data_IF_489365344583
#
_entry.id   IF_489365344583
#
_cell.length_a   1.000
_cell.length_b   1.000
_cell.length_c   1.000
_cell.angle_alpha   90.00
_cell.angle_beta   90.00
_cell.angle_gamma   90.00
#
_symmetry.space_group_name_H-M   'P 1'
#
loop_
_entity.id
_entity.type
_entity.pdbx_description
1 polymer ?
#
# COMPACT_ATOMS: atom_id res chain seq x y z
N UNK A 1 -14.77 15.83 5.99
CA UNK A 1 -14.63 14.51 5.43
C UNK A 1 -15.92 13.79 5.51
N UNK A 2 -16.77 13.32 4.14
CA UNK A 2 -17.90 12.88 3.65
C UNK A 2 -17.65 11.30 4.04
N UNK A 3 -18.69 10.85 4.93
CA UNK A 3 -18.33 9.60 5.41
C UNK A 3 -19.52 8.61 4.42
N UNK A 4 -18.78 8.03 3.16
CA UNK A 4 -19.56 7.13 2.43
C UNK A 4 -19.66 5.83 3.17
N UNK A 5 -21.03 5.25 3.09
CA UNK A 5 -21.25 3.88 3.28
C UNK A 5 -21.02 2.74 2.22
N UNK A 6 -20.54 1.94 2.34
CA UNK A 6 -20.11 0.76 1.16
C UNK A 6 -21.54 -0.07 1.64
N UNK A 7 -21.78 -0.17 0.32
CA UNK A 7 -23.58 -1.03 -0.25
C UNK A 7 -23.02 -1.98 -1.13
N UNK A 8 -23.18 -3.03 -1.52
CA UNK A 8 -23.68 -4.01 -2.45
C UNK A 8 -24.58 -4.59 -2.70
N UNK A 9 -24.62 -5.62 -3.78
CA UNK A 9 -25.91 -5.81 -4.55
C UNK A 9 -25.54 -6.82 -5.78
N UNK A 10 -25.73 -8.53 -4.94
CA UNK A 10 -25.12 -9.37 -5.94
C UNK A 10 -23.42 -9.10 -6.29
N UNK A 11 -23.12 -8.83 -7.49
CA UNK A 11 -21.40 -8.66 -7.48
C UNK A 11 -21.49 -7.37 -7.34
N UNK A 12 -22.31 -6.60 -7.91
CA UNK A 12 -21.98 -4.84 -7.48
C UNK A 12 -21.53 -4.26 -6.31
N UNK A 13 -20.70 -3.28 -6.11
CA UNK A 13 -20.51 -2.54 -5.38
C UNK A 13 -20.67 -1.32 -5.44
N UNK A 14 -20.81 -0.58 -4.41
CA UNK A 14 -20.89 1.18 -4.65
C UNK A 14 -20.96 1.61 -3.21
N UNK A 15 -19.96 2.98 -3.32
CA UNK A 15 -20.18 4.05 -1.73
C UNK A 15 -20.91 4.86 -2.03
N UNK A 16 -22.21 4.57 -0.84
CA UNK A 16 -23.08 6.03 -1.28
C UNK A 16 -23.16 6.78 0.14
N UNK A 17 -23.71 8.53 -0.14
CA UNK A 17 -23.61 8.83 1.05
C UNK A 17 -24.59 8.33 2.34
N UNK A 18 -24.55 8.80 3.27
CA UNK A 18 -25.90 8.02 3.72
C UNK A 18 -27.25 9.06 4.13
N UNK A 19 -26.95 10.02 2.85
CA UNK A 19 -28.57 10.34 2.39
C UNK A 19 -28.83 9.76 1.09
N UNK A 20 -28.04 8.76 0.66
CA UNK A 20 -29.12 8.33 -0.76
C UNK A 20 -28.80 7.29 -0.03
N UNK A 21 -28.74 6.51 1.30
CA UNK A 21 -28.82 5.19 1.32
C UNK A 21 -29.81 4.28 1.50
N UNK A 22 -30.86 4.83 1.88
CA UNK A 22 -32.76 4.74 1.94
C UNK A 22 -33.29 4.44 0.52
N UNK A 23 -32.42 5.23 -0.49
CA UNK A 23 -32.98 5.17 -1.69
C UNK A 23 -32.16 3.81 -2.24
N UNK A 24 -30.98 3.60 -1.49
CA UNK A 24 -30.27 2.20 -2.42
C UNK A 24 -30.41 1.13 -0.85
N UNK A 25 -31.23 0.87 -0.25
CA UNK A 25 -31.75 -0.07 0.39
C UNK A 25 -33.51 -0.54 -0.20
N UNK A 26 -34.32 0.53 -0.84
CA UNK A 26 -35.47 0.07 -1.48
C UNK A 26 -34.94 -0.53 -2.54
N UNK A 27 -33.71 -0.22 -3.30
CA UNK A 27 -33.25 -0.62 -4.81
C UNK A 27 -32.59 -2.29 -4.62
N UNK A 28 -32.55 -3.22 -3.29
CA UNK A 28 -32.24 -4.12 -2.73
C UNK A 28 -30.33 -4.17 -2.93
N UNK A 29 -30.07 -3.09 -2.66
CA UNK A 29 -28.84 -2.59 -2.00
C UNK A 29 -28.59 -2.69 -0.51
N UNK A 30 -27.61 -3.91 -0.32
CA UNK A 30 -27.82 -3.86 1.33
C UNK A 30 -25.93 -3.88 1.74
N UNK A 31 -26.06 -2.74 2.97
CA UNK A 31 -24.94 -2.86 3.60
C UNK A 31 -23.79 -3.67 3.91
N UNK A 32 -22.72 -3.44 3.11
CA UNK A 32 -21.74 -4.58 3.63
C UNK A 32 -20.74 -4.08 4.78
N UNK A 33 -19.71 -4.79 5.33
CA UNK A 33 -18.76 -4.46 5.34
C UNK A 33 -17.66 -3.89 5.03
N UNK A 34 -17.43 -2.52 5.02
CA UNK A 34 -16.92 -1.71 4.32
C UNK A 34 -16.00 -2.90 3.03
N UNK A 35 -15.76 -2.44 1.75
CA UNK A 35 -14.60 -3.28 1.22
C UNK A 35 -13.58 -2.73 1.46
N UNK A 36 -12.34 -2.90 2.26
CA UNK A 36 -11.24 -2.58 2.23
C UNK A 36 -10.70 -2.85 0.75
N UNK A 37 -10.36 -1.90 0.05
CA UNK A 37 -9.92 -1.42 -0.74
C UNK A 37 -8.57 -1.17 -0.04
N UNK A 38 -7.82 -2.30 0.01
CA UNK A 38 -6.85 -2.19 0.23
C UNK A 38 -5.88 -0.52 0.20
N UNK A 39 -5.80 0.45 0.52
CA UNK A 39 -5.87 1.24 0.38
C UNK A 39 -5.52 2.10 2.16
N UNK A 40 -4.68 1.44 2.86
CA UNK A 40 -4.12 1.93 3.65
C UNK A 40 -3.38 3.47 2.99
N UNK A 41 -3.83 4.72 3.62
CA UNK A 41 -3.25 5.87 3.15
C UNK A 41 -2.75 6.13 4.46
N UNK A 42 -1.23 5.75 4.13
CA UNK A 42 0.19 6.99 4.31
C UNK A 42 0.90 6.33 3.95
N UNK A 43 2.10 6.73 2.74
CA UNK A 43 3.28 6.67 1.86
C UNK A 43 2.98 6.38 1.03
N UNK A 44 3.54 7.75 -0.07
CA UNK A 44 3.99 7.42 -1.84
C UNK A 44 4.68 5.85 -1.44
N UNK A 45 3.68 4.85 -2.17
CA UNK A 45 4.14 3.74 -2.30
C UNK A 45 3.66 3.00 -3.64
N UNK A 46 4.21 3.50 -4.40
CA UNK A 46 4.80 2.15 -5.48
C UNK A 46 4.84 0.10 -5.17
N UNK A 47 3.74 0.10 -6.02
CA UNK A 47 3.71 -1.64 -5.69
C UNK A 47 2.61 -2.09 -4.57
N UNK A 48 1.67 -2.48 -4.71
CA UNK A 48 1.44 -3.95 -4.19
C UNK A 48 2.22 -5.20 -4.87
N UNK A 49 3.26 -5.54 -4.24
CA UNK A 49 4.07 -6.37 -4.27
C UNK A 49 4.65 -7.23 -2.80
N UNK A 50 3.71 -7.74 -2.25
CA UNK A 50 4.16 -8.52 -0.95
C UNK A 50 5.50 -9.38 -1.29
N UNK A 51 6.17 -9.18 -0.67
CA UNK A 51 7.64 -10.01 -0.55
C UNK A 51 9.32 -9.73 -1.07
N UNK A 52 8.82 -9.40 -2.22
CA UNK A 52 10.22 -8.08 -2.80
C UNK A 52 10.21 -6.71 -3.20
N UNK A 53 11.54 -6.40 -2.01
CA UNK A 53 11.84 -5.08 -2.58
C UNK A 53 12.33 -5.12 -4.05
N UNK A 54 11.52 -4.33 -4.37
CA UNK A 54 12.22 -4.27 -6.08
C UNK A 54 13.70 -3.80 -6.18
N UNK A 55 14.84 -4.08 -6.91
CA UNK A 55 16.06 -3.66 -7.30
C UNK A 55 15.89 -1.98 -7.02
N UNK A 56 15.13 -1.74 -7.67
CA UNK A 56 14.26 -0.36 -7.42
C UNK A 56 14.54 0.32 -6.49
N UNK A 57 13.44 -0.11 -5.59
CA UNK A 57 13.52 0.06 -3.86
C UNK A 57 14.95 -0.12 -3.02
N UNK A 58 15.14 -1.02 -3.41
CA UNK A 58 16.55 -1.13 -2.91
C UNK A 58 17.44 0.08 -3.01
N UNK A 59 17.79 0.32 -4.00
CA UNK A 59 18.66 1.56 -4.67
C UNK A 59 18.75 2.41 -4.56
N UNK A 60 16.78 2.92 -4.03
CA UNK A 60 16.38 4.26 -3.42
C UNK A 60 16.81 4.10 -2.09
N UNK A 61 16.60 3.37 -1.44
CA UNK A 61 16.90 3.35 0.17
C UNK A 61 18.23 3.37 0.37
N UNK A 62 19.12 2.75 -0.84
CA UNK A 62 20.80 2.73 -0.55
C UNK A 62 21.16 4.05 -0.72
N UNK A 63 20.65 4.93 -2.20
CA UNK A 63 21.03 6.00 -2.39
C UNK A 63 20.19 7.63 -1.13
N UNK A 64 19.08 6.94 -0.54
CA UNK A 64 19.06 7.79 0.69
C UNK A 64 19.89 7.59 1.85
N UNK A 65 20.35 6.59 2.36
CA UNK A 65 20.91 6.25 3.24
C UNK A 65 23.34 6.89 2.69
N UNK A 66 23.23 7.31 1.52
CA UNK A 66 24.11 7.67 1.21
C UNK A 66 25.06 6.80 0.71
N UNK A 67 24.64 5.23 1.07
CA UNK A 67 25.56 4.31 0.27
C UNK A 67 25.63 3.94 -1.02
N UNK A 68 26.85 4.26 -1.70
CA UNK A 68 27.40 4.19 -2.96
C UNK A 68 27.03 2.59 -2.96
N UNK A 69 25.62 2.02 -4.75
CA UNK A 69 25.97 0.97 -4.65
C UNK A 69 26.42 0.88 -6.01
N UNK A 70 26.67 -0.44 -7.05
CA UNK A 70 27.11 -0.10 -8.42
C UNK A 70 25.93 -0.43 -9.30
N UNK A 71 25.74 0.26 -10.04
CA UNK A 71 24.13 0.37 -10.83
C UNK A 71 23.78 -0.97 -12.02
N UNK A 72 25.33 -2.13 -11.60
CA UNK A 72 25.18 -3.06 -11.92
C UNK A 72 24.98 -4.60 -11.00
N UNK A 73 24.74 -3.81 -9.95
CA UNK A 73 24.79 -5.00 -8.11
C UNK A 73 23.87 -5.57 -8.58
N UNK A 74 23.59 -7.09 -8.36
CA UNK A 74 22.54 -7.74 -8.34
C UNK A 74 21.78 -7.90 -7.03
N UNK A 75 20.23 -7.65 -7.20
CA UNK A 75 19.40 -7.69 -6.27
C UNK A 75 20.04 -8.31 -4.58
N UNK A 76 20.64 -9.07 -4.87
CA UNK A 76 21.44 -9.89 -3.70
C UNK A 76 22.18 -9.09 -3.05
N UNK A 77 22.66 -8.07 -3.54
CA UNK A 77 24.35 -7.25 -3.11
C UNK A 77 23.80 -6.12 -2.73
N UNK A 78 22.49 -5.66 -3.41
CA UNK A 78 21.75 -4.47 -2.45
C UNK A 78 21.29 -4.62 -1.44
N UNK A 79 20.78 -5.54 -1.48
CA UNK A 79 19.82 -6.33 -0.08
C UNK A 79 21.18 -6.29 0.92
N UNK A 80 21.97 -6.77 0.60
CA UNK A 80 22.51 -7.46 1.58
C UNK A 80 23.40 -6.08 2.34
N UNK A 81 23.98 -5.43 1.15
CA UNK A 81 24.44 -3.88 1.45
C UNK A 81 23.61 -2.62 2.32
N UNK A 82 21.60 -3.10 2.01
CA UNK A 82 20.96 -2.14 2.64
C UNK A 82 20.68 -2.67 4.08
N UNK A 83 20.55 -4.36 4.33
CA UNK A 83 20.62 -4.92 5.60
C UNK A 83 22.31 -4.89 6.57
N UNK A 84 22.90 -4.58 6.00
CA UNK A 84 24.36 -4.36 6.66
C UNK A 84 24.47 -2.93 7.00
N UNK A 85 23.52 -1.66 6.14
CA UNK A 85 23.56 -0.68 7.01
C UNK A 85 22.03 -0.54 7.48
N UNK A 86 21.05 -1.32 7.75
CA UNK A 86 20.13 -1.41 8.48
C UNK A 86 20.73 -1.68 9.61
N UNK A 87 21.55 -2.98 10.15
CA UNK A 87 22.15 -3.47 10.97
C UNK A 87 23.18 -2.42 11.73
N UNK A 88 24.21 -1.41 10.70
CA UNK A 88 24.87 -0.22 12.00
C UNK A 88 24.19 0.55 12.44
N UNK A 89 22.84 0.74 11.90
CA UNK A 89 22.01 1.97 12.49
C UNK A 89 21.55 1.85 14.10
N UNK A 90 22.08 1.09 14.70
CA UNK A 90 21.26 0.18 16.13
C UNK A 90 22.73 -0.05 17.15
N UNK A 91 22.83 1.14 17.27
CA UNK A 91 24.58 0.80 18.03
C UNK A 91 25.32 1.97 18.94
N UNK A 92 24.10 2.92 19.53
CA UNK A 92 24.82 3.99 20.23
C UNK A 92 24.78 5.69 19.82
#
# INVERSE_FOLDING_TARGET
>A
MSHLIPVSKGADYLEVHPNTLAEHKKLGWTQCAKHQDAAAQDGEGDKGASDKLGVAELRGKLAELGIEFDPKAKKADLQALLDAAAQDGEGA
#
